data_IF_687681938101
#
_entry.id   IF_687681938101
#
_cell.length_a   1.000
_cell.length_b   1.000
_cell.length_c   1.000
_cell.angle_alpha   90.00
_cell.angle_beta   90.00
_cell.angle_gamma   90.00
#
_symmetry.space_group_name_H-M   'P 1'
#
loop_
_entity.id
_entity.type
_entity.pdbx_description
1 polymer ?
#
# COMPACT_ATOMS: atom_id res chain seq x y z
N UNK A 1 2.49 -9.73 15.96
CA UNK A 1 0.93 -9.57 15.82
C UNK A 1 0.54 -8.68 15.19
N UNK A 2 -0.63 -8.28 14.18
CA UNK A 2 -1.28 -7.09 14.36
C UNK A 2 -2.24 -6.56 15.76
N UNK A 3 -2.13 -5.47 16.03
CA UNK A 3 -3.20 -4.72 17.04
C UNK A 3 -4.23 -5.51 16.82
N UNK A 4 -5.11 -5.75 18.14
CA UNK A 4 -6.26 -5.78 17.83
C UNK A 4 -7.28 -4.60 17.50
N UNK A 5 -8.80 -5.08 16.59
CA UNK A 5 -9.84 -4.57 16.44
C UNK A 5 -9.52 -3.08 17.16
N UNK A 6 -10.33 -3.75 18.42
CA UNK A 6 -10.47 -2.53 19.68
C UNK A 6 -9.81 -1.58 20.16
N UNK A 7 -8.42 -2.19 19.56
CA UNK A 7 -7.61 -0.91 20.34
C UNK A 7 -7.47 0.48 19.12
N UNK A 8 -7.88 0.36 18.31
CA UNK A 8 -8.41 1.31 17.17
C UNK A 8 -9.16 2.89 18.05
N UNK A 9 -9.82 2.07 18.74
CA UNK A 9 -11.10 3.55 19.50
C UNK A 9 -10.55 3.75 20.73
N UNK A 10 -9.14 2.89 21.37
CA UNK A 10 -9.01 3.57 22.27
C UNK A 10 -7.04 4.51 21.68
N UNK A 11 -7.64 5.83 22.14
CA UNK A 11 -6.47 6.75 21.94
C UNK A 11 -5.14 6.00 22.56
N UNK A 12 -4.22 6.26 21.93
CA UNK A 12 -2.57 5.86 22.64
C UNK A 12 -2.23 4.31 22.46
N UNK A 13 -3.44 3.55 22.76
CA UNK A 13 -3.24 1.94 22.83
C UNK A 13 -2.53 1.24 21.68
N UNK A 14 -2.48 1.94 20.71
CA UNK A 14 -1.22 1.36 19.26
C UNK A 14 -0.09 2.41 19.46
N UNK A 15 1.37 1.47 19.65
CA UNK A 15 2.35 2.16 19.80
C UNK A 15 2.71 2.45 18.44
N UNK A 16 3.02 4.23 17.87
CA UNK A 16 4.02 4.53 16.86
C UNK A 16 4.37 3.94 15.96
N UNK A 17 5.23 3.36 14.86
CA UNK A 17 6.25 2.62 14.12
C UNK A 17 6.68 3.51 13.49
N UNK A 18 8.17 3.07 13.12
CA UNK A 18 9.44 3.94 12.43
C UNK A 18 8.61 3.64 11.44
N UNK A 19 8.99 5.23 10.54
CA UNK A 19 8.52 4.46 9.03
C UNK A 19 10.37 4.24 8.27
N UNK A 20 10.05 2.77 8.21
CA UNK A 20 10.95 1.76 7.31
C UNK A 20 10.29 1.47 6.22
N UNK A 21 11.63 0.67 5.35
CA UNK A 21 10.85 0.09 3.75
C UNK A 21 9.71 -1.20 4.62
N UNK A 22 10.31 -1.47 4.93
CA UNK A 22 8.97 -2.64 5.48
C UNK A 22 7.60 -1.78 5.80
N UNK A 23 7.41 -1.12 6.54
CA UNK A 23 5.97 -0.11 7.32
C UNK A 23 5.86 0.42 5.77
N UNK A 24 6.36 1.21 4.67
CA UNK A 24 6.07 1.46 3.65
C UNK A 24 5.25 0.31 2.37
N UNK A 25 6.59 -0.69 2.67
CA UNK A 25 5.36 -1.97 1.43
C UNK A 25 4.09 -1.97 2.07
N UNK A 26 4.33 -2.43 3.26
CA UNK A 26 2.57 -3.28 4.13
C UNK A 26 1.30 -1.59 3.65
N UNK A 27 2.02 -0.66 3.96
CA UNK A 27 0.92 0.48 3.51
C UNK A 27 0.62 0.74 2.05
N UNK A 28 1.65 0.06 1.19
CA UNK A 28 0.99 0.13 -0.31
C UNK A 28 0.26 -0.88 -0.88
N UNK A 29 1.15 -1.79 -0.28
CA UNK A 29 0.52 -3.58 -0.15
C UNK A 29 -1.36 -3.74 0.40
N UNK A 30 -1.72 -2.69 1.24
CA UNK A 30 -2.58 -2.77 1.73
C UNK A 30 -3.79 -1.51 1.03
N UNK A 31 -2.69 -0.84 0.24
CA UNK A 31 -3.79 0.55 -0.12
C UNK A 31 -3.97 0.14 -1.73
N UNK A 32 -2.42 -0.29 -2.29
CA UNK A 32 -2.86 -0.02 -3.85
C UNK A 32 -2.46 -1.42 -4.27
N UNK A 33 -1.66 -2.35 -3.73
CA UNK A 33 -1.00 -3.57 -4.43
C UNK A 33 -2.21 -4.32 -5.74
N UNK A 34 -1.97 -5.39 -6.12
CA UNK A 34 -2.64 -6.55 -7.09
C UNK A 34 -3.53 -7.42 -6.23
N UNK A 35 -4.38 -7.63 -5.78
CA UNK A 35 -5.22 -8.87 -5.01
C UNK A 35 -5.25 -9.87 -5.21
N UNK A 36 -5.31 -10.01 -6.56
CA UNK A 36 -6.25 -10.96 -7.00
C UNK A 36 -6.12 -11.15 -8.98
N UNK A 37 -6.40 -11.91 -9.71
CA UNK A 37 -6.22 -11.75 -11.19
C UNK A 37 -7.95 -12.71 -11.58
N UNK A 38 -8.66 -11.73 -12.52
CA UNK A 38 -9.57 -12.35 -12.86
C UNK A 38 -9.74 -13.00 -14.22
N UNK A 39 -10.29 -13.83 -14.59
CA UNK A 39 -10.41 -14.21 -16.03
C UNK A 39 -11.81 -14.68 -16.96
N UNK A 40 -12.53 -14.27 -17.69
CA UNK A 40 -14.22 -14.49 -18.02
C UNK A 40 -14.15 -14.04 -19.34
N UNK A 41 -15.05 -15.04 -20.13
CA UNK A 41 -15.22 -14.53 -21.71
C UNK A 41 -13.77 -14.22 -22.39
N UNK A 42 -12.68 -14.96 -22.30
CA UNK A 42 -11.34 -14.76 -23.52
C UNK A 42 -10.59 -13.54 -22.47
N UNK A 43 -11.10 -12.86 -21.32
CA UNK A 43 -10.10 -11.77 -20.88
C UNK A 43 -9.74 -11.97 -19.56
N UNK A 44 -8.24 -11.22 -19.44
CA UNK A 44 -7.96 -11.30 -17.76
C UNK A 44 -7.51 -9.72 -17.09
N UNK A 45 -7.68 -9.49 -16.56
CA UNK A 45 -7.67 -8.17 -15.45
C UNK A 45 -7.19 -8.82 -13.79
N UNK A 46 -5.70 -7.56 -13.55
CA UNK A 46 -6.21 -7.67 -12.28
C UNK A 46 -7.09 -6.70 -11.47
N UNK A 47 -7.18 -7.26 -10.17
CA UNK A 47 -7.66 -6.89 -9.00
C UNK A 47 -6.89 -5.88 -7.96
N UNK A 48 -7.35 -5.04 -7.55
CA UNK A 48 -6.46 -4.31 -6.62
C UNK A 48 -6.88 -3.55 -5.21
N UNK A 49 -5.94 -3.65 -4.38
CA UNK A 49 -6.46 -3.26 -2.78
C UNK A 49 -8.09 -2.54 -2.92
N UNK A 50 -7.51 -1.29 -3.76
CA UNK A 50 -8.64 0.23 -3.85
C UNK A 50 -9.89 -0.37 -4.73
N UNK A 51 -10.91 -0.44 -4.43
CA UNK A 51 -11.88 -0.74 -5.50
C UNK A 51 -12.14 0.28 -6.80
N UNK A 52 -11.99 0.19 -7.81
CA UNK A 52 -12.57 0.85 -9.01
C UNK A 52 -13.75 0.58 -9.90
N UNK A 53 -15.12 1.49 -10.37
CA UNK A 53 -15.34 1.70 -10.98
C UNK A 53 -14.99 0.72 -12.28
N UNK A 54 -15.58 -0.35 -12.67
CA UNK A 54 -15.28 -0.94 -14.10
C UNK A 54 -14.03 -1.39 -14.64
N UNK A 55 -12.60 -1.25 -12.89
CA UNK A 55 -12.26 -2.06 -13.03
C UNK A 55 -10.88 -1.21 -13.53
N UNK A 56 -10.96 -0.04 -13.84
CA UNK A 56 -10.12 0.84 -14.47
C UNK A 56 -8.75 1.15 -13.90
N UNK A 57 -9.20 1.48 -12.77
CA UNK A 57 -7.58 2.32 -12.39
C UNK A 57 -7.04 3.52 -12.73
N UNK A 58 -7.41 4.38 -12.81
CA UNK A 58 -7.10 5.61 -13.31
C UNK A 58 -5.91 6.04 -12.06
N UNK A 59 -5.84 5.19 -10.96
CA UNK A 59 -5.23 5.94 -9.67
C UNK A 59 -3.74 5.94 -9.68
N UNK A 60 -3.06 6.64 -9.86
CA UNK A 60 -1.24 6.30 -9.52
C UNK A 60 -0.94 6.44 -8.09
N UNK A 61 0.19 6.01 -7.17
CA UNK A 61 0.68 5.68 -5.80
C UNK A 61 1.99 6.81 -6.16
N UNK A 62 2.28 7.59 -5.22
CA UNK A 62 3.57 8.13 -4.96
C UNK A 62 3.76 8.51 -3.33
N UNK A 63 4.98 7.92 -3.29
CA UNK A 63 6.07 8.27 -1.94
C UNK A 63 7.05 9.59 -1.76
N UNK A 64 6.70 10.39 -0.95
CA UNK A 64 7.34 11.84 -1.21
C UNK A 64 7.35 11.74 0.32
N UNK A 65 9.24 12.18 0.48
CA UNK A 65 9.54 11.75 2.32
C UNK A 65 11.20 12.74 1.47
N UNK A 66 10.66 13.31 2.74
CA UNK A 66 12.70 13.88 3.28
C UNK A 66 13.41 12.66 3.77
N UNK A 67 14.55 13.09 4.03
CA UNK A 67 15.60 12.21 4.95
C UNK A 67 15.44 11.40 5.63
N UNK A 68 15.33 10.22 5.66
CA UNK A 68 14.96 8.94 6.84
C UNK A 68 16.16 8.60 7.38
N UNK A 69 16.14 8.51 8.46
CA UNK A 69 17.29 7.49 8.67
C UNK A 69 17.51 5.73 8.68
N UNK A 70 16.28 5.39 8.92
CA UNK A 70 16.16 4.14 9.27
C UNK A 70 15.78 3.43 7.00
N UNK A 71 15.35 4.61 6.24
CA UNK A 71 15.27 3.85 5.06
C UNK A 71 16.29 4.03 3.74
N UNK A 72 16.12 2.99 3.66
CA UNK A 72 17.20 2.49 2.72
C UNK A 72 17.02 3.35 1.29
N UNK A 73 16.35 4.72 1.47
CA UNK A 73 15.67 5.31 -0.03
C UNK A 73 16.57 6.65 0.06
N UNK A 74 16.87 7.25 -0.15
CA UNK A 74 17.39 8.80 -0.42
C UNK A 74 15.92 9.61 -0.30
N UNK A 75 16.00 10.75 -0.11
CA UNK A 75 14.67 11.58 -0.14
C UNK A 75 14.75 12.29 -1.43
N UNK A 76 13.15 11.73 -1.54
CA UNK A 76 12.40 12.44 -2.96
C UNK A 76 11.54 11.64 -3.19
N UNK A 77 10.81 11.73 -4.46
CA UNK A 77 9.70 11.15 -5.15
C UNK A 77 9.78 10.18 -5.86
N UNK A 78 8.56 8.98 -5.45
CA UNK A 78 8.66 7.43 -5.80
C UNK A 78 7.90 6.81 -6.14
N UNK A 79 7.16 7.03 -7.21
CA UNK A 79 6.71 5.99 -7.84
C UNK A 79 6.26 4.67 -7.53
N UNK A 80 4.96 4.39 -6.90
CA UNK A 80 4.91 2.80 -6.77
C UNK A 80 3.86 2.48 -7.61
N UNK A 81 4.95 1.38 -8.33
CA UNK A 81 4.43 0.17 -9.47
C UNK A 81 3.34 -1.08 -9.16
N UNK A 82 2.73 -1.06 -9.25
CA UNK A 82 1.46 -2.13 -8.79
C UNK A 82 2.14 -3.51 -9.03
N UNK A 83 2.23 -3.72 -10.43
CA UNK A 83 2.87 -5.36 -10.70
C UNK A 83 4.25 -5.70 -10.11
N UNK A 84 5.33 -4.34 -9.94
CA UNK A 84 6.28 -4.85 -9.41
C UNK A 84 6.55 -5.12 -7.70
N UNK A 85 5.71 -4.83 -6.74
CA UNK A 85 5.32 -4.31 -5.79
C UNK A 85 6.91 -3.63 -5.00
#
# INVERSE_FOLDING_TARGET
GSPPYDSLFAPGSVPSQPVSLRSLSRLFEYALSLTAWKAYGGTRWALRSNPSSGNLHPTEGYALFGPLPHLALPAGLYHYAPQAH
#
